data_IF_736257495558
#
_entry.id   IF_736257495558
#
_cell.length_a   1.000
_cell.length_b   1.000
_cell.length_c   1.000
_cell.angle_alpha   90.00
_cell.angle_beta   90.00
_cell.angle_gamma   90.00
#
_symmetry.space_group_name_H-M   'P 1'
#
loop_
_entity.id
_entity.type
_entity.pdbx_description
1 polymer ?
#
# COMPACT_ATOMS: atom_id res chain seq x y z
N UNK A 1 15.06 -2.01 -21.92
CA UNK A 1 13.04 -2.19 -21.76
C UNK A 1 13.27 -3.63 -22.51
N UNK A 2 13.22 -4.73 -21.47
CA UNK A 2 12.55 -6.44 -21.75
C UNK A 2 11.43 -6.99 -21.69
N UNK A 3 11.02 -8.26 -22.21
CA UNK A 3 9.48 -8.11 -22.56
C UNK A 3 8.80 -8.24 -21.23
N UNK A 4 9.60 -8.87 -20.32
CA UNK A 4 9.58 -8.70 -18.97
C UNK A 4 9.14 -7.84 -17.62
N UNK A 5 9.65 -6.05 -18.60
CA UNK A 5 9.32 -4.98 -18.16
C UNK A 5 8.12 -4.55 -18.49
N UNK A 6 8.11 -5.53 -19.99
CA UNK A 6 6.38 -4.96 -20.98
C UNK A 6 5.02 -5.89 -19.88
N UNK A 7 5.49 -6.71 -19.52
CA UNK A 7 4.47 -7.36 -19.06
C UNK A 7 3.98 -7.01 -17.71
N UNK A 8 4.94 -6.66 -16.78
CA UNK A 8 4.62 -6.18 -15.65
C UNK A 8 4.01 -4.81 -15.27
N UNK A 9 3.74 -4.26 -16.42
CA UNK A 9 3.28 -2.75 -16.42
C UNK A 9 1.58 -3.16 -16.90
N UNK A 10 1.29 -4.18 -17.58
CA UNK A 10 0.19 -3.94 -18.17
C UNK A 10 -1.11 -4.41 -17.05
N UNK A 11 -0.86 -4.65 -16.35
CA UNK A 11 -2.30 -5.30 -15.44
C UNK A 11 -3.15 -3.65 -15.13
N UNK A 12 -1.87 -2.78 -14.68
CA UNK A 12 -2.70 -1.22 -14.54
C UNK A 12 -3.01 -0.41 -15.48
N UNK A 13 -2.59 -0.93 -16.79
CA UNK A 13 -3.50 -0.62 -18.33
C UNK A 13 -4.60 -1.35 -18.58
N UNK A 14 -5.24 -2.28 -18.04
CA UNK A 14 -6.14 -3.15 -17.85
C UNK A 14 -7.81 -2.84 -17.02
N UNK A 15 -6.77 -2.20 -15.76
CA UNK A 15 -7.89 -1.56 -14.51
C UNK A 15 -7.62 0.04 -14.37
N UNK A 16 -8.70 0.78 -15.30
CA UNK A 16 -8.14 1.95 -15.12
C UNK A 16 -8.83 2.55 -13.53
N UNK A 17 -9.63 2.39 -12.74
CA UNK A 17 -9.56 2.27 -11.29
C UNK A 17 -10.08 1.53 -10.53
N UNK A 18 -10.18 1.57 -9.29
CA UNK A 18 -10.28 0.79 -7.77
C UNK A 18 -11.08 1.70 -7.17
N UNK A 19 -12.72 0.79 -7.17
CA UNK A 19 -13.49 1.53 -6.09
C UNK A 19 -13.39 0.82 -4.64
N UNK A 20 -13.31 1.54 -3.75
CA UNK A 20 -13.74 1.09 -1.93
C UNK A 20 -14.98 0.72 -1.98
N UNK A 21 -15.34 -0.40 -1.13
CA UNK A 21 -16.30 -0.34 -0.01
C UNK A 21 -17.25 0.98 0.64
N UNK A 22 -16.59 1.91 0.45
CA UNK A 22 -16.95 3.45 0.75
C UNK A 22 -16.77 3.89 0.00
N UNK A 23 -16.89 3.73 -1.36
CA UNK A 23 -17.18 4.43 -2.50
C UNK A 23 -15.89 5.59 -2.81
N UNK A 24 -14.47 5.54 -2.36
CA UNK A 24 -13.43 6.42 -2.82
C UNK A 24 -13.04 5.41 -4.05
N UNK A 25 -12.75 6.42 -5.50
CA UNK A 25 -12.10 5.58 -6.13
C UNK A 25 -10.71 6.49 -5.99
N UNK A 26 -10.41 5.40 -6.74
CA UNK A 26 -8.64 5.12 -6.61
C UNK A 26 -8.28 4.93 -8.28
N UNK A 27 -7.92 6.27 -9.23
CA UNK A 27 -7.48 5.74 -10.59
C UNK A 27 -6.33 5.96 -10.74
N UNK A 28 -5.79 4.87 -11.88
CA UNK A 28 -4.32 5.07 -12.19
C UNK A 28 -4.50 6.19 -13.35
N UNK A 29 -2.92 6.93 -12.95
CA UNK A 29 -2.96 7.59 -13.91
C UNK A 29 -1.49 7.75 -15.04
N UNK A 30 -1.61 8.11 -15.73
CA UNK A 30 -0.57 7.37 -16.88
C UNK A 30 0.83 7.86 -16.53
N UNK A 31 1.25 9.14 -15.61
CA UNK A 31 2.70 8.57 -14.85
C UNK A 31 2.90 7.68 -14.00
N UNK A 32 2.17 6.72 -13.92
CA UNK A 32 1.96 5.73 -12.96
C UNK A 32 1.78 5.97 -11.34
N UNK A 33 1.74 7.25 -11.01
CA UNK A 33 0.77 7.71 -9.91
C UNK A 33 -0.79 7.09 -9.86
N UNK A 34 -1.36 7.56 -8.80
CA UNK A 34 -2.33 6.66 -8.33
C UNK A 34 -3.40 8.50 -7.52
N UNK A 35 -4.46 8.66 -8.08
CA UNK A 35 -5.29 9.77 -7.73
C UNK A 35 -6.45 9.05 -7.01
N UNK A 36 -7.13 9.95 -5.64
CA UNK A 36 -7.68 9.36 -4.79
C UNK A 36 -8.77 10.13 -5.24
N UNK A 37 -10.17 9.95 -5.65
CA UNK A 37 -11.50 10.71 -5.11
C UNK A 37 -12.24 10.29 -4.30
N UNK A 38 -12.21 11.00 -2.75
CA UNK A 38 -12.99 10.77 -1.53
C UNK A 38 -14.18 11.50 -1.69
N UNK A 39 -15.17 10.50 -2.03
CA UNK A 39 -16.58 10.89 -2.04
C UNK A 39 -16.69 11.53 -1.11
N UNK A 40 -16.68 11.08 0.35
CA UNK A 40 -17.32 11.47 1.54
C UNK A 40 -16.86 12.69 1.60
N UNK A 41 -15.93 13.60 1.11
CA UNK A 41 -15.56 14.76 1.02
C UNK A 41 -15.90 15.88 -0.04
N UNK A 42 -16.34 15.25 -1.10
CA UNK A 42 -16.54 15.66 -2.85
C UNK A 42 -14.77 16.08 -3.00
N UNK A 43 -14.04 15.65 -2.89
CA UNK A 43 -12.96 16.12 -3.08
C UNK A 43 -11.46 15.20 -3.72
N UNK A 44 -10.89 15.39 -4.28
CA UNK A 44 -9.99 15.14 -5.44
C UNK A 44 -8.30 15.24 -4.89
N UNK A 45 -7.78 14.11 -4.26
CA UNK A 45 -6.64 14.21 -3.30
C UNK A 45 -5.26 14.41 -4.44
N UNK A 46 -4.48 14.87 -3.77
CA UNK A 46 -2.75 14.88 -4.40
C UNK A 46 -2.98 13.56 -5.17
N UNK A 47 -2.26 13.41 -6.26
CA UNK A 47 -1.72 12.27 -6.62
C UNK A 47 -0.45 11.56 -5.96
N UNK A 48 -0.73 10.15 -5.20
CA UNK A 48 -0.46 9.36 -4.45
C UNK A 48 1.19 8.76 -5.14
N UNK A 49 2.21 8.27 -5.28
CA UNK A 49 3.30 7.61 -6.06
C UNK A 49 3.19 5.98 -5.64
N UNK A 50 2.75 5.39 -4.31
CA UNK A 50 2.74 4.19 -4.52
C UNK A 50 1.41 3.92 -4.03
N UNK A 51 1.09 2.69 -4.40
CA UNK A 51 -0.70 2.01 -3.71
C UNK A 51 -0.12 0.51 -3.99
N UNK A 52 -0.53 0.25 -3.25
CA UNK A 52 -0.69 -1.50 -2.53
C UNK A 52 -2.04 -1.64 -1.85
N UNK A 53 -2.19 -3.16 -2.02
CA UNK A 53 -3.18 -3.67 -1.09
C UNK A 53 -2.74 -4.83 -0.09
N UNK A 54 -3.03 -4.16 1.36
CA UNK A 54 -3.28 -5.42 2.68
C UNK A 54 -4.00 -6.42 2.52
N UNK A 55 -3.73 -7.58 2.98
CA UNK A 55 -4.89 -8.57 3.23
C UNK A 55 -5.72 -8.28 4.00
N UNK A 56 -6.87 -8.42 4.07
CA UNK A 56 -7.87 -8.92 4.51
C UNK A 56 -7.20 -9.98 6.08
N UNK A 57 -8.30 -10.15 7.44
CA UNK A 57 -7.92 -10.44 8.42
C UNK A 57 -7.65 -11.95 8.28
N UNK A 58 -8.69 -12.26 7.22
CA UNK A 58 -9.29 -13.96 6.98
C UNK A 58 -8.36 -14.09 6.58
N UNK A 59 -7.72 -13.77 5.32
CA UNK A 59 -6.25 -14.49 4.48
C UNK A 59 -5.03 -14.43 5.31
N UNK A 60 -4.70 -12.89 5.96
CA UNK A 60 -3.52 -13.38 7.00
C UNK A 60 -3.83 -14.19 7.93
N UNK A 61 -4.80 -14.67 8.83
CA UNK A 61 -5.09 -15.95 9.39
C UNK A 61 -4.51 -17.16 9.15
N UNK A 62 -4.82 -17.44 7.87
CA UNK A 62 -4.78 -18.63 6.70
C UNK A 62 -3.42 -18.55 5.95
N UNK A 63 -2.66 -17.11 5.88
CA UNK A 63 -1.54 -17.03 5.02
C UNK A 63 -0.69 -16.96 5.80
N UNK A 64 -0.39 -16.03 6.95
CA UNK A 64 0.85 -15.41 7.79
C UNK A 64 1.45 -16.32 8.23
N UNK A 65 2.62 -16.20 8.90
CA UNK A 65 3.23 -17.07 9.91
C UNK A 65 2.73 -16.80 11.21
N UNK A 66 2.75 -17.95 11.77
CA UNK A 66 1.99 -18.04 13.33
C UNK A 66 2.96 -16.66 14.39
N UNK A 67 4.27 -16.23 13.99
CA UNK A 67 4.92 -15.33 14.67
C UNK A 67 4.21 -13.84 14.85
N UNK A 68 3.48 -13.30 13.88
CA UNK A 68 3.10 -11.85 13.87
C UNK A 68 1.99 -12.03 14.31
N UNK A 69 2.04 -11.53 15.52
CA UNK A 69 0.62 -11.46 16.11
C UNK A 69 -0.05 -9.78 15.70
N UNK A 70 -0.81 -10.28 15.15
CA UNK A 70 -1.54 -9.02 14.39
C UNK A 70 -3.17 -9.21 14.45
N UNK A 71 -3.20 -9.53 16.14
CA UNK A 71 -4.95 -9.76 16.91
C UNK A 71 -5.37 -10.67 16.45
N UNK A 72 -6.57 -10.85 17.56
CA UNK A 72 -7.38 -12.20 17.00
C UNK A 72 -8.21 -12.08 16.48
N UNK A 73 -9.03 -10.84 15.63
CA UNK A 73 -10.48 -10.67 14.98
C UNK A 73 -10.22 -9.50 13.73
N UNK A 74 -10.94 -8.98 13.49
CA UNK A 74 -10.79 -8.27 12.45
C UNK A 74 -10.47 -6.69 12.96
N UNK A 75 -10.98 -6.23 13.87
CA UNK A 75 -11.20 -5.36 14.70
C UNK A 75 -9.92 -4.64 14.88
N UNK A 76 -9.10 -5.52 15.62
CA UNK A 76 -8.06 -5.58 16.53
C UNK A 76 -6.81 -4.95 15.19
N UNK A 77 -7.04 -6.24 14.22
CA UNK A 77 -6.10 -6.12 13.13
C UNK A 77 -6.34 -4.90 12.42
N UNK A 78 -7.29 -4.01 11.76
CA UNK A 78 -7.25 -2.76 11.69
C UNK A 78 -6.54 -1.97 12.07
N UNK A 79 -7.02 -1.84 13.66
CA UNK A 79 -6.60 -1.11 14.65
C UNK A 79 -5.15 -0.89 14.89
N UNK A 80 -4.57 -2.15 14.73
CA UNK A 80 -3.09 -2.30 14.96
C UNK A 80 -2.27 -1.84 13.77
N UNK A 81 -2.57 -2.36 12.56
CA UNK A 81 -2.32 -1.22 10.91
C UNK A 81 -2.23 0.36 11.14
N UNK A 82 -3.36 0.75 11.71
CA UNK A 82 -3.99 1.74 11.94
C UNK A 82 -2.90 2.84 12.80
N UNK A 83 -2.68 1.98 14.10
CA UNK A 83 -2.25 3.06 14.91
C UNK A 83 -0.34 2.62 14.04
N UNK A 84 0.14 1.97 13.00
CA UNK A 84 1.45 1.99 13.03
C UNK A 84 1.18 3.52 11.82
N UNK A 85 0.06 3.37 11.19
CA UNK A 85 0.16 3.92 9.67
C UNK A 85 0.48 5.02 10.01
N UNK A 86 -0.80 5.56 11.20
CA UNK A 86 -0.66 7.06 11.72
C UNK A 86 0.07 7.67 12.65
N UNK A 87 1.05 6.59 13.44
CA UNK A 87 1.95 6.85 14.21
C UNK A 87 3.18 8.09 13.84
N UNK A 88 3.24 8.71 14.49
CA UNK A 88 4.35 9.90 14.28
C UNK A 88 5.54 9.33 13.92
N UNK A 89 6.05 8.27 15.34
CA UNK A 89 7.56 7.98 15.30
C UNK A 89 7.64 6.78 14.69
N UNK A 90 6.78 5.84 13.67
CA UNK A 90 6.52 4.73 13.03
C UNK A 90 6.86 5.20 11.89
N UNK A 91 7.99 4.24 11.38
CA UNK A 91 8.22 3.96 10.02
C UNK A 91 7.32 2.66 9.23
N UNK A 92 6.94 3.34 8.26
CA UNK A 92 5.76 2.39 6.96
C UNK A 92 6.15 2.96 5.60
N UNK A 93 6.89 1.42 5.10
CA UNK A 93 7.29 1.25 4.23
C UNK A 93 6.78 0.42 3.23
N UNK A 94 7.12 0.23 1.85
CA UNK A 94 7.00 -0.79 1.08
C UNK A 94 8.37 -1.52 0.38
N UNK A 95 8.84 -2.57 1.12
CA UNK A 95 9.89 -3.58 1.12
C UNK A 95 9.74 -4.20 -0.50
N UNK A 96 10.88 -4.47 -1.15
CA UNK A 96 10.82 -6.11 -1.80
C UNK A 96 11.44 -6.91 -0.43
N UNK A 97 12.00 -8.27 -1.23
CA UNK A 97 12.02 -9.77 -0.41
C UNK A 97 13.67 -9.23 0.06
N UNK A 98 14.34 -7.86 -0.12
CA UNK A 98 15.77 -7.90 0.32
C UNK A 98 15.63 -6.59 0.96
N UNK A 99 14.77 -5.87 1.13
CA UNK A 99 14.42 -5.32 2.60
C UNK A 99 14.30 -3.63 1.65
N UNK A 100 14.67 -3.64 0.19
CA UNK A 100 14.84 -2.09 -0.24
C UNK A 100 13.93 -2.02 -0.28
N UNK A 101 13.32 -0.47 -0.01
CA UNK A 101 12.39 0.44 0.14
C UNK A 101 12.07 0.55 -1.13
N UNK A 102 10.68 0.43 -1.72
CA UNK A 102 9.65 1.22 -2.98
C UNK A 102 9.17 2.71 -2.39
N UNK A 103 9.14 3.18 -3.10
CA UNK A 103 8.64 4.90 -2.89
C UNK A 103 7.83 4.94 -3.70
N UNK A 104 7.54 3.80 -5.34
CA UNK A 104 6.69 4.31 -6.53
C UNK A 104 6.00 3.25 -6.83
N UNK A 105 5.04 3.08 -7.38
CA UNK A 105 4.04 1.75 -8.44
C UNK A 105 4.85 1.92 -9.91
N UNK A 106 6.00 2.52 -10.01
CA UNK A 106 7.11 1.84 -11.29
C UNK A 106 8.27 1.26 -10.78
N UNK A 107 8.55 1.36 -8.76
CA UNK A 107 9.32 0.33 -8.89
C UNK A 107 8.66 -0.73 -8.55
N UNK A 108 7.90 -1.08 -7.78
CA UNK A 108 7.11 -2.07 -7.74
C UNK A 108 6.24 -2.80 -8.98
N UNK A 109 6.11 -2.44 -9.69
CA UNK A 109 5.77 -3.08 -10.88
C UNK A 109 7.22 -4.14 -11.64
N UNK A 110 8.59 -3.11 -11.54
CA UNK A 110 9.42 -3.68 -11.73
C UNK A 110 9.97 -5.07 -10.84
N UNK A 111 9.07 -5.29 -9.55
CA UNK A 111 8.91 -6.44 -9.00
C UNK A 111 8.69 -7.14 -9.10
N UNK A 112 9.22 -8.60 -9.54
CA UNK A 112 8.92 -10.19 -9.88
C UNK A 112 8.40 -10.63 -8.37
N UNK A 113 9.06 -10.40 -7.56
CA UNK A 113 9.07 -11.34 -6.05
C UNK A 113 7.93 -10.66 -4.87
N UNK A 114 7.67 -11.64 -4.11
CA UNK A 114 6.60 -10.40 -2.92
C UNK A 114 7.28 -9.57 -2.69
N UNK A 115 6.49 -8.06 -2.23
CA UNK A 115 6.42 -7.25 -1.45
C UNK A 115 6.25 -7.15 -0.33
N UNK A 116 6.37 -6.31 0.73
CA UNK A 116 6.16 -6.30 2.10
C UNK A 116 5.49 -5.09 2.12
N UNK A 117 4.78 -4.77 3.23
CA UNK A 117 4.64 -3.47 4.08
C UNK A 117 5.13 -3.87 5.53
N UNK A 118 6.20 -3.22 5.52
CA UNK A 118 6.72 -3.06 6.76
C UNK A 118 6.20 -1.93 7.42
N UNK A 119 6.36 -2.47 9.12
CA UNK A 119 5.51 -1.53 9.70
C UNK A 119 6.68 -1.38 11.19
N UNK A 120 6.97 -0.38 11.85
CA UNK A 120 7.88 -0.40 13.06
C UNK A 120 8.82 0.75 13.07
N UNK A 121 9.80 0.63 13.51
CA UNK A 121 10.64 1.97 14.13
C UNK A 121 11.91 2.78 13.11
N UNK A 122 12.71 3.48 13.29
CA UNK A 122 14.48 3.35 12.78
C UNK A 122 15.04 1.91 12.56
N UNK A 123 14.87 1.28 14.31
CA UNK A 123 15.66 0.66 13.66
C UNK A 123 15.32 -0.64 14.18
N UNK A 124 14.22 -1.42 13.99
CA UNK A 124 13.42 -2.38 14.02
C UNK A 124 12.68 -2.55 13.05
N UNK A 125 12.30 -3.59 12.23
CA UNK A 125 10.75 -4.07 11.71
C UNK A 125 9.89 -4.96 12.83
N UNK A 126 9.02 -4.33 13.45
CA UNK A 126 7.78 -5.21 14.06
C UNK A 126 7.34 -6.04 13.34
N UNK A 127 6.53 -5.78 12.14
CA UNK A 127 5.82 -6.88 11.34
C UNK A 127 5.95 -6.00 9.79
N UNK A 128 6.29 -7.15 9.46
CA UNK A 128 6.14 -7.41 7.83
C UNK A 128 4.91 -8.15 6.92
N UNK A 129 3.81 -7.34 6.20
CA UNK A 129 2.85 -8.31 6.04
C UNK A 129 3.33 -8.03 4.07
N UNK A 130 2.80 -9.44 3.91
CA UNK A 130 2.95 -9.36 2.04
C UNK A 130 1.73 -8.77 1.40
N UNK A 131 1.98 -7.86 0.89
CA UNK A 131 1.17 -6.90 0.30
C UNK A 131 1.03 -7.46 -1.02
N UNK A 132 -0.51 -7.20 -1.53
CA UNK A 132 -0.65 -7.46 -3.25
C UNK A 132 -0.31 -6.08 -3.85
N UNK A 133 0.36 -5.93 -5.50
CA UNK A 133 0.69 -5.58 -6.24
C UNK A 133 -0.83 -4.68 -6.86
N UNK A 134 -1.36 -5.89 -7.16
CA UNK A 134 -3.15 -5.95 -7.46
C UNK A 134 -4.19 -5.81 -6.81
N UNK A 135 -5.21 -4.49 -7.22
CA UNK A 135 -6.02 -5.13 -6.35
C UNK A 135 -7.31 -6.46 -5.92
N UNK A 136 -7.43 -6.71 -4.79
CA UNK A 136 -7.96 -8.03 -4.95
C UNK A 136 -9.23 -7.39 -3.80
N UNK A 137 -10.41 -8.40 -3.67
CA UNK A 137 -12.17 -7.84 -3.03
C UNK A 137 -11.58 -8.16 -1.88
N UNK A 138 -11.98 -7.32 -0.71
CA UNK A 138 -11.45 -7.28 0.64
C UNK A 138 -10.63 -6.95 1.12
N UNK A 139 -9.22 -6.65 0.14
CA UNK A 139 -8.16 -6.27 1.14
C UNK A 139 -7.89 -4.59 0.96
N UNK A 140 -7.66 -4.04 1.93
CA UNK A 140 -7.11 -2.62 1.57
C UNK A 140 -6.34 -1.95 1.48
N UNK A 141 -7.15 -0.71 0.84
CA UNK A 141 -5.94 0.00 0.10
C UNK A 141 -5.15 0.32 1.01
N UNK A 142 -3.75 0.66 0.53
CA UNK A 142 -2.41 1.42 1.25
C UNK A 142 -1.46 2.49 -0.02
N UNK A 143 -1.81 3.58 0.74
CA UNK A 143 -1.12 5.06 -0.32
C UNK A 143 -0.17 5.79 0.03
N UNK A 144 1.23 5.58 -0.50
CA UNK A 144 2.15 6.37 0.08
C UNK A 144 2.32 7.71 -0.85
N UNK A 145 2.79 8.73 -0.44
CA UNK A 145 3.52 9.62 -1.07
C UNK A 145 4.77 10.43 -0.71
N UNK A 146 5.99 10.19 -1.57
CA UNK A 146 7.10 11.21 -0.78
C UNK A 146 7.59 12.37 -1.42
N UNK A 147 7.51 13.46 -0.73
CA UNK A 147 7.12 14.85 -1.37
C UNK A 147 8.49 15.57 -0.56
N UNK A 148 8.97 16.67 -0.93
CA UNK A 148 10.16 17.80 -0.42
C UNK A 148 9.57 18.76 0.01
N UNK A 149 9.62 19.50 0.75
CA UNK A 149 8.59 20.98 1.02
C UNK A 149 10.00 21.47 1.97
N UNK A 150 10.20 22.56 1.71
CA UNK A 150 11.48 23.60 2.70
C UNK A 150 12.67 23.27 2.25
N UNK A 151 13.26 22.36 1.50
CA UNK A 151 14.57 21.36 1.82
C UNK A 151 14.31 20.51 2.78
N UNK A 152 12.94 19.84 3.30
CA UNK A 152 13.07 18.31 4.06
C UNK A 152 12.15 17.47 3.36
N UNK A 153 12.26 16.30 3.95
CA UNK A 153 11.64 15.25 3.17
C UNK A 153 10.17 15.02 3.91
N UNK A 154 9.23 14.84 3.73
CA UNK A 154 8.08 14.27 3.62
C UNK A 154 7.23 13.21 3.33
N UNK A 155 6.23 12.67 3.98
CA UNK A 155 6.12 11.02 3.64
C UNK A 155 4.20 11.51 4.08
N UNK A 156 3.57 11.20 3.38
CA UNK A 156 2.09 11.21 3.20
C UNK A 156 1.63 9.40 3.34
N UNK A 157 1.21 9.15 3.98
CA UNK A 157 0.78 7.49 4.22
C UNK A 157 -0.63 7.54 4.46
N UNK A 158 -1.39 6.41 3.99
CA UNK A 158 -2.58 6.42 4.35
C UNK A 158 -3.38 5.31 4.20
N UNK A 159 -4.07 4.40 4.95
CA UNK A 159 -4.85 3.22 4.88
C UNK A 159 -6.25 3.45 4.51
N UNK A 160 -6.70 2.33 3.52
CA UNK A 160 -8.22 3.31 2.84
C UNK A 160 -8.96 2.25 3.14
N UNK A 161 -10.45 2.25 3.17
CA UNK A 161 -11.19 1.04 2.99
C UNK A 161 -10.77 0.26 2.65
N UNK A 162 -11.87 -1.17 2.38
CA UNK A 162 -11.05 -2.57 1.83
C UNK A 162 -11.82 -2.05 0.04
N UNK A 163 -11.24 -2.69 -0.89
CA UNK A 163 -11.85 -2.55 -2.33
C UNK A 163 -13.04 -3.26 -1.97
#
# INVERSE_FOLDING_TARGET
MTLIDKINLYWRKEIESVTTSKYSIYRYLSDNRTQRYKTAENNLKTPMDLLVYIPDYAWVKENAPEVINLGENPIQYEQILLSYIRGKSQKVYVTDNRGKILNTNQEIDGIEDQIFLTLGNKDQVDIAIPVSKKPRLGFYTFDSRLYEENGEWYRERHMGNRV
#
